data_IF_399108140780
#
_entry.id   IF_399108140780
#
_cell.length_a   1.000
_cell.length_b   1.000
_cell.length_c   1.000
_cell.angle_alpha   90.00
_cell.angle_beta   90.00
_cell.angle_gamma   90.00
#
_symmetry.space_group_name_H-M   'P 1'
#
loop_
_entity.id
_entity.type
_entity.pdbx_description
1 polymer ?
#
# COMPACT_ATOMS: atom_id res chain seq x y z
N UNK A 1 32.68 -17.01 44.43
CA UNK A 1 31.30 -16.91 44.11
C UNK A 1 31.38 -17.37 42.69
N UNK A 2 30.49 -17.77 42.73
CA UNK A 2 29.77 -17.80 40.78
C UNK A 2 30.67 -18.43 39.92
N UNK A 3 31.26 -19.73 39.86
CA UNK A 3 30.26 -20.07 38.59
C UNK A 3 30.49 -20.67 36.87
N UNK A 4 31.03 -21.76 36.80
CA UNK A 4 31.39 -22.39 35.28
C UNK A 4 30.03 -22.05 34.41
N UNK A 5 29.65 -22.50 33.12
CA UNK A 5 31.19 -23.00 32.34
C UNK A 5 30.51 -22.54 30.70
N UNK A 6 30.38 -22.75 29.46
CA UNK A 6 31.85 -23.10 28.86
C UNK A 6 32.61 -22.57 27.74
N UNK A 7 33.04 -23.07 26.86
CA UNK A 7 33.10 -22.86 25.34
C UNK A 7 32.67 -24.07 24.36
N UNK A 8 32.42 -24.15 23.09
CA UNK A 8 32.70 -24.40 22.19
C UNK A 8 32.14 -23.86 20.60
N UNK A 9 33.71 -23.53 20.25
CA UNK A 9 33.88 -23.52 18.55
C UNK A 9 34.20 -24.86 18.21
N UNK A 10 33.81 -25.40 17.16
CA UNK A 10 34.38 -26.40 16.11
C UNK A 10 33.76 -26.32 14.97
N UNK A 11 34.82 -26.89 14.01
CA UNK A 11 35.00 -26.46 12.20
C UNK A 11 35.24 -27.73 11.74
N UNK A 12 35.02 -27.61 10.15
CA UNK A 12 35.48 -28.50 9.28
C UNK A 12 34.73 -29.79 9.30
N UNK A 13 34.70 -30.72 7.79
CA UNK A 13 34.92 -31.56 7.42
C UNK A 13 32.90 -32.45 7.20
N UNK A 14 32.63 -33.15 6.18
CA UNK A 14 33.63 -33.50 5.07
C UNK A 14 32.52 -33.24 3.33
N UNK A 15 32.89 -33.32 2.54
CA UNK A 15 32.18 -33.23 1.30
C UNK A 15 32.09 -34.79 1.01
N UNK A 16 30.48 -35.25 0.64
CA UNK A 16 29.87 -36.32 0.12
C UNK A 16 29.26 -35.87 -1.48
N UNK A 17 29.76 -36.37 -2.44
CA UNK A 17 28.95 -36.34 -3.66
C UNK A 17 28.70 -37.29 -4.18
N UNK A 18 27.04 -37.29 -3.89
CA UNK A 18 25.87 -38.15 -4.51
C UNK A 18 25.21 -37.58 -5.40
N UNK A 19 25.44 -38.31 -6.61
CA UNK A 19 24.59 -38.17 -8.01
C UNK A 19 23.27 -38.66 -7.67
N UNK A 20 22.68 -38.36 -7.88
CA UNK A 20 21.10 -39.27 -7.82
C UNK A 20 20.12 -38.24 -9.02
N UNK A 21 20.30 -39.30 -10.16
CA UNK A 21 19.56 -38.54 -10.93
C UNK A 21 17.96 -39.16 -11.01
N UNK A 22 16.99 -38.50 -11.27
CA UNK A 22 15.79 -38.41 -11.89
C UNK A 22 14.20 -37.98 -11.12
N UNK A 23 13.00 -38.06 -11.98
CA UNK A 23 11.90 -37.44 -11.66
C UNK A 23 11.46 -36.55 -11.19
N UNK A 24 10.20 -35.81 -11.45
CA UNK A 24 9.58 -34.69 -10.88
C UNK A 24 8.76 -34.80 -9.73
N UNK A 25 8.86 -33.87 -9.15
CA UNK A 25 8.17 -33.69 -8.00
C UNK A 25 7.50 -32.52 -8.30
N UNK A 26 6.43 -31.59 -8.69
CA UNK A 26 6.02 -30.25 -8.34
C UNK A 26 7.10 -29.75 -7.20
N UNK A 27 7.94 -29.23 -7.05
CA UNK A 27 8.05 -28.05 -5.70
C UNK A 27 6.67 -26.98 -5.92
N UNK A 28 5.18 -27.29 -5.31
CA UNK A 28 4.54 -26.43 -5.13
C UNK A 28 5.30 -25.55 -3.17
N UNK A 29 6.35 -24.67 -3.67
CA UNK A 29 7.09 -23.99 -2.58
C UNK A 29 5.71 -23.54 -2.01
N UNK A 30 5.09 -23.22 -0.64
CA UNK A 30 3.68 -23.11 -0.13
C UNK A 30 4.13 -21.42 -0.60
N UNK A 31 3.20 -20.81 -0.58
CA UNK A 31 3.37 -19.06 -1.12
C UNK A 31 3.31 -18.97 0.90
N UNK A 32 4.47 -18.14 0.55
CA UNK A 32 4.73 -17.11 2.56
C UNK A 32 3.78 -17.35 2.69
N UNK A 33 3.40 -17.85 3.85
CA UNK A 33 2.30 -17.65 5.07
C UNK A 33 1.75 -16.29 5.04
N UNK A 34 0.69 -15.58 4.97
CA UNK A 34 0.66 -14.45 5.21
C UNK A 34 0.61 -13.68 6.41
N UNK A 35 1.40 -13.38 6.39
CA UNK A 35 1.65 -12.60 8.22
C UNK A 35 0.60 -11.99 8.82
N UNK A 36 0.62 -11.94 10.13
CA UNK A 36 -0.51 -12.14 10.54
C UNK A 36 -1.38 -10.03 10.70
N UNK A 37 -1.26 -9.25 9.55
CA UNK A 37 -2.36 -8.25 9.27
C UNK A 37 -3.53 -9.57 9.13
N UNK A 38 -4.41 -9.47 9.69
CA UNK A 38 -5.62 -10.28 9.41
C UNK A 38 -6.93 -9.92 8.76
N UNK A 39 -7.18 -10.64 7.95
CA UNK A 39 -8.04 -10.19 6.76
C UNK A 39 -9.08 -9.48 6.78
N UNK A 40 -9.49 -8.93 8.33
CA UNK A 40 -10.26 -7.90 8.84
C UNK A 40 -9.65 -6.80 8.63
N UNK A 41 -9.23 -6.20 8.64
CA UNK A 41 -7.89 -5.04 8.27
C UNK A 41 -8.91 -4.29 7.38
N UNK A 42 -8.43 -4.96 6.03
CA UNK A 42 -9.16 -4.52 4.84
C UNK A 42 -10.53 -4.79 4.38
N UNK A 43 -10.78 -3.27 3.76
CA UNK A 43 -12.91 -3.81 3.01
C UNK A 43 -12.44 -4.57 1.60
N UNK A 44 -13.00 -5.67 1.66
CA UNK A 44 -13.25 -6.30 0.60
C UNK A 44 -14.42 -6.23 -0.32
N UNK A 45 -14.24 -6.17 -1.99
CA UNK A 45 -15.66 -6.86 -2.33
C UNK A 45 -16.15 -7.53 -2.21
N UNK A 46 -17.94 -7.77 -2.28
CA UNK A 46 -18.49 -8.71 -2.82
C UNK A 46 -20.23 -8.43 -3.40
N UNK A 47 -19.36 -8.72 -4.84
CA UNK A 47 -20.23 -8.09 -5.87
C UNK A 47 -20.03 -6.47 -5.87
N UNK A 48 -21.60 -6.19 -6.21
CA UNK A 48 -21.89 -5.12 -5.62
C UNK A 48 -21.12 -3.80 -4.31
N UNK A 49 -20.81 -4.69 -3.67
CA UNK A 49 -21.08 -4.12 -2.34
C UNK A 49 -19.53 -4.13 -1.47
N UNK A 50 -19.13 -3.20 -0.69
CA UNK A 50 -17.82 -3.30 0.07
C UNK A 50 -18.35 -3.93 1.31
N UNK A 51 -17.59 -4.62 1.81
CA UNK A 51 -17.52 -5.38 3.20
C UNK A 51 -16.58 -5.10 3.82
N UNK A 52 -16.38 -4.35 5.32
CA UNK A 52 -15.90 -4.73 6.32
C UNK A 52 -15.18 -5.18 7.47
N UNK A 53 -14.57 -5.41 8.11
CA UNK A 53 -14.08 -6.36 9.24
C UNK A 53 -15.48 -6.45 10.02
N UNK A 54 -15.97 -8.04 10.21
CA UNK A 54 -16.76 -8.90 10.77
C UNK A 54 -17.99 -8.76 9.99
N UNK A 55 -18.11 -8.66 8.33
CA UNK A 55 -18.79 -9.05 7.51
C UNK A 55 -19.89 -7.86 7.24
N UNK A 56 -19.96 -6.81 7.74
CA UNK A 56 -20.73 -5.46 7.47
C UNK A 56 -20.18 -4.76 6.66
N UNK A 57 -21.69 -4.31 6.25
CA UNK A 57 -21.75 -3.48 4.75
C UNK A 57 -21.08 -2.06 4.86
N UNK A 58 -19.80 -2.12 4.38
CA UNK A 58 -18.93 -0.47 4.13
C UNK A 58 -19.50 0.44 3.44
N UNK A 59 -20.44 1.46 3.66
CA UNK A 59 -20.38 2.70 2.61
C UNK A 59 -19.39 3.55 3.41
N UNK A 60 -18.94 4.11 1.57
CA UNK A 60 -17.59 5.09 2.36
C UNK A 60 -18.67 6.52 2.19
N UNK A 61 -17.90 6.87 3.63
CA UNK A 61 -17.35 8.38 3.94
C UNK A 61 -16.76 8.90 3.90
N UNK A 62 -16.01 9.78 3.15
CA UNK A 62 -14.71 9.97 2.54
C UNK A 62 -14.43 11.57 2.72
N UNK A 63 -13.69 12.18 2.86
CA UNK A 63 -13.11 13.41 2.37
C UNK A 63 -11.63 13.51 2.56
N UNK A 64 -11.24 14.39 1.77
CA UNK A 64 -9.67 14.78 1.64
C UNK A 64 -8.54 14.84 2.93
N UNK A 65 -7.69 14.46 2.93
CA UNK A 65 -6.86 15.09 3.89
C UNK A 65 -5.51 15.22 3.51
N UNK A 66 -5.11 17.19 3.98
CA UNK A 66 -4.24 17.22 3.63
C UNK A 66 -4.05 17.65 1.76
N UNK A 67 -3.07 17.99 0.85
CA UNK A 67 -2.88 18.03 -0.22
C UNK A 67 -1.65 17.12 -0.91
N UNK A 68 -1.43 17.21 -2.50
CA UNK A 68 -0.19 16.61 -2.69
C UNK A 68 1.03 16.84 -1.75
N UNK A 69 0.99 18.15 -1.29
CA UNK A 69 2.38 18.50 -0.17
C UNK A 69 2.64 18.70 0.76
N UNK A 70 1.34 18.99 1.38
CA UNK A 70 1.48 18.67 2.96
C UNK A 70 0.94 17.26 3.76
N UNK A 71 1.77 17.78 4.89
CA UNK A 71 2.35 16.66 5.34
C UNK A 71 1.34 16.27 6.61
N UNK A 72 0.54 15.47 7.06
CA UNK A 72 -0.81 15.14 7.72
C UNK A 72 -0.74 15.67 8.96
N UNK A 73 -2.08 16.71 9.54
CA UNK A 73 -2.48 17.17 10.52
C UNK A 73 -3.19 16.24 11.84
N UNK A 74 -2.80 16.18 12.51
CA UNK A 74 -3.20 15.67 13.87
C UNK A 74 -4.77 16.07 14.16
N UNK A 75 -5.50 17.18 14.22
CA UNK A 75 -6.62 17.80 14.54
C UNK A 75 -7.52 17.96 12.93
N UNK A 76 -6.89 17.30 11.80
CA UNK A 76 -7.61 16.94 10.52
C UNK A 76 -8.34 16.03 11.00
N UNK A 77 -7.83 14.85 11.25
CA UNK A 77 -7.79 13.45 11.49
C UNK A 77 -8.47 13.88 12.22
N UNK A 78 -8.83 13.91 13.81
CA UNK A 78 -9.61 14.34 14.76
C UNK A 78 -11.23 14.63 14.30
N UNK A 79 -11.32 15.69 13.50
CA UNK A 79 -12.13 16.73 13.35
C UNK A 79 -13.07 15.57 11.64
N UNK A 80 -12.45 14.99 11.30
CA UNK A 80 -13.02 14.22 9.92
C UNK A 80 -13.30 12.97 11.24
N UNK A 81 -13.21 12.22 12.31
CA UNK A 81 -13.78 11.34 12.95
C UNK A 81 -14.87 11.86 13.50
N UNK A 82 -14.66 12.87 14.44
CA UNK A 82 -15.88 13.49 14.76
C UNK A 82 -17.36 13.59 14.12
N UNK A 83 -17.01 14.16 12.55
CA UNK A 83 -17.99 14.41 11.68
C UNK A 83 -18.34 13.30 11.04
N UNK A 84 -17.99 11.86 12.18
CA UNK A 84 -18.66 10.67 11.50
C UNK A 84 -18.28 9.85 10.02
N UNK A 85 -17.46 10.54 9.34
CA UNK A 85 -16.57 9.92 8.34
C UNK A 85 -16.43 8.66 8.62
N UNK A 86 -15.90 7.85 7.67
CA UNK A 86 -15.79 6.48 8.20
C UNK A 86 -13.85 6.00 7.60
N UNK A 87 -13.88 7.27 6.07
CA UNK A 87 -12.42 6.64 5.20
C UNK A 87 -11.77 8.61 5.35
N UNK A 88 -10.99 8.71 4.90
CA UNK A 88 -9.84 9.55 4.73
C UNK A 88 -9.14 9.47 2.81
N UNK A 89 -9.20 10.13 1.92
CA UNK A 89 -8.40 10.24 0.66
C UNK A 89 -7.43 11.06 1.02
N UNK A 90 -6.07 9.93 0.69
CA UNK A 90 -4.61 10.70 0.75
C UNK A 90 -4.25 10.81 -0.48
N UNK A 91 -4.10 12.07 -0.89
CA UNK A 91 -3.33 12.41 -2.07
C UNK A 91 -1.73 11.93 -2.25
N UNK A 92 -1.96 11.63 -3.34
CA UNK A 92 -0.52 10.70 -3.80
C UNK A 92 0.32 11.39 -4.93
N UNK A 93 1.77 11.46 -4.78
CA UNK A 93 2.32 11.92 -6.43
C UNK A 93 2.98 11.40 -6.31
N UNK A 94 3.47 10.49 -7.84
CA UNK A 94 4.56 9.80 -8.10
C UNK A 94 5.80 10.13 -7.69
N UNK A 95 6.07 11.31 -8.11
CA UNK A 95 7.03 12.20 -7.75
C UNK A 95 7.95 12.31 -6.34
N UNK A 96 6.88 12.05 -5.20
CA UNK A 96 7.16 11.95 -4.04
C UNK A 96 7.56 10.79 -3.52
N UNK A 97 7.55 9.65 -4.00
CA UNK A 97 7.36 8.39 -4.07
C UNK A 97 8.63 7.58 -4.40
N UNK A 98 9.44 8.51 -5.83
CA UNK A 98 10.28 7.79 -6.63
C UNK A 98 11.26 9.14 -7.70
N UNK A 99 12.41 8.49 -7.39
CA UNK A 99 13.55 9.11 -8.13
C UNK A 99 13.26 8.88 -9.58
N UNK A 100 12.50 10.31 -10.46
CA UNK A 100 12.91 10.34 -11.74
C UNK A 100 13.90 10.20 -12.56
N UNK A 101 14.93 10.70 -11.98
CA UNK A 101 16.39 11.04 -12.39
C UNK A 101 17.41 9.38 -12.55
N UNK A 102 16.48 8.83 -11.53
CA UNK A 102 17.12 7.10 -11.18
C UNK A 102 16.10 6.18 -11.03
N UNK A 103 15.39 5.92 -12.18
CA UNK A 103 14.38 5.23 -12.21
C UNK A 103 14.93 3.51 -11.26
N UNK A 104 13.98 3.48 -10.65
CA UNK A 104 14.35 1.96 -9.33
C UNK A 104 14.49 2.57 -7.93
N UNK A 105 15.15 3.97 -7.68
CA UNK A 105 15.20 4.75 -6.63
C UNK A 105 14.14 4.94 -6.75
N UNK A 106 13.81 4.46 -4.68
CA UNK A 106 12.61 5.00 -3.92
C UNK A 106 12.72 6.39 -2.91
N UNK A 107 12.09 7.10 -3.17
CA UNK A 107 12.25 8.01 -2.30
C UNK A 107 11.82 8.01 -0.53
N UNK A 108 12.32 7.85 0.25
CA UNK A 108 12.31 7.76 2.32
C UNK A 108 11.31 8.70 2.54
N UNK A 109 11.34 9.68 2.16
CA UNK A 109 10.09 10.64 2.29
C UNK A 109 9.01 10.63 2.17
N UNK A 110 8.99 10.38 0.95
CA UNK A 110 7.38 9.97 0.34
C UNK A 110 6.72 8.44 1.37
N UNK A 111 7.31 7.64 1.59
CA UNK A 111 6.49 6.71 2.72
C UNK A 111 6.52 7.19 3.97
N UNK A 112 7.44 7.64 4.77
CA UNK A 112 7.31 8.09 5.57
C UNK A 112 5.86 9.29 6.07
N UNK A 113 5.83 9.68 4.83
CA UNK A 113 4.70 11.17 4.98
C UNK A 113 3.31 9.31 5.01
N UNK A 114 3.42 8.40 4.37
CA UNK A 114 2.56 7.77 4.25
C UNK A 114 2.08 7.17 5.13
N UNK A 115 3.14 6.68 6.30
CA UNK A 115 3.26 5.98 7.45
C UNK A 115 2.55 7.27 8.81
N UNK A 116 2.83 8.46 8.42
CA UNK A 116 2.09 9.36 9.28
C UNK A 116 1.14 9.51 9.10
N UNK A 117 0.25 9.46 7.52
CA UNK A 117 -1.44 9.40 7.29
C UNK A 117 -1.67 8.14 7.93
N UNK A 118 -1.09 7.06 7.94
CA UNK A 118 -1.86 5.54 8.42
C UNK A 118 -1.66 5.59 9.92
N UNK A 119 -0.85 6.40 10.32
CA UNK A 119 -0.57 6.01 11.75
C UNK A 119 -1.70 7.25 12.69
N UNK A 120 -2.19 7.79 11.94
CA UNK A 120 -3.26 9.07 12.62
C UNK A 120 -4.36 8.52 11.95
N UNK A 121 -5.04 7.80 10.73
CA UNK A 121 -6.05 7.03 10.37
C UNK A 121 -6.39 5.98 11.56
N UNK A 122 -5.23 5.09 11.66
CA UNK A 122 -5.60 4.20 12.65
C UNK A 122 -5.69 4.64 13.89
N UNK A 123 -5.19 5.71 14.79
CA UNK A 123 -5.73 6.36 16.06
C UNK A 123 -7.07 6.91 15.93
N UNK A 124 -7.72 7.17 15.08
CA UNK A 124 -9.19 7.63 14.69
C UNK A 124 -10.21 6.93 14.68
N UNK A 125 -9.65 5.43 14.00
CA UNK A 125 -10.80 4.37 13.38
C UNK A 125 -10.92 4.82 11.98
N UNK A 126 -9.95 5.46 10.78
CA UNK A 126 -10.84 5.48 9.51
C UNK A 126 -9.74 5.17 8.65
N UNK A 127 -10.11 4.59 7.79
CA UNK A 127 -9.57 3.59 6.62
C UNK A 127 -9.17 4.90 5.49
N UNK A 128 -8.37 3.66 4.83
CA UNK A 128 -7.49 4.84 4.09
C UNK A 128 -7.98 5.14 2.76
N UNK A 129 -8.04 5.45 2.08
CA UNK A 129 -8.34 5.59 0.24
C UNK A 129 -6.79 6.21 -0.32
N UNK A 130 -6.01 5.83 -1.30
CA UNK A 130 -4.78 6.57 -1.57
C UNK A 130 -5.17 6.40 -3.37
N UNK A 131 -5.16 7.64 -3.23
CA UNK A 131 -5.36 8.48 -4.77
C UNK A 131 -4.15 9.28 -5.41
N UNK A 132 -3.58 8.67 -6.57
CA UNK A 132 -2.89 9.12 -7.19
C UNK A 132 -3.26 10.40 -7.96
N UNK A 133 -3.27 11.50 -8.07
CA UNK A 133 -3.39 12.99 -8.67
C UNK A 133 -2.74 13.00 -9.97
N UNK A 134 -1.07 12.85 -9.78
CA UNK A 134 -0.23 13.75 -10.95
C UNK A 134 0.09 12.23 -11.54
N UNK A 135 -0.63 11.80 -12.31
CA UNK A 135 -0.07 10.81 -13.65
C UNK A 135 -0.03 11.32 -14.88
N UNK A 136 1.20 11.29 -15.45
CA UNK A 136 1.37 11.61 -16.73
C UNK A 136 0.68 10.83 -17.91
N UNK A 137 -0.17 11.35 -19.05
CA UNK A 137 -0.86 11.05 -19.51
C UNK A 137 -2.64 10.96 -19.57
N UNK A 138 -2.86 11.12 -18.45
CA UNK A 138 -3.77 11.43 -17.78
C UNK A 138 -4.32 12.73 -17.90
N UNK A 139 -3.70 13.69 -17.87
CA UNK A 139 -3.79 15.07 -18.00
C UNK A 139 -3.95 15.45 -19.44
N UNK A 140 -5.25 15.73 -20.08
CA UNK A 140 -5.51 16.11 -21.32
C UNK A 140 -5.22 17.76 -21.14
N UNK A 141 -4.60 18.69 -21.66
CA UNK A 141 -4.69 19.90 -21.41
C UNK A 141 -4.65 20.81 -22.78
N UNK A 142 -5.86 21.07 -22.67
CA UNK A 142 -6.65 22.37 -23.78
C UNK A 142 -5.34 23.14 -24.18
N UNK A 143 -5.27 22.81 -25.48
CA UNK A 143 -4.74 24.17 -26.56
C UNK A 143 -5.61 25.44 -26.26
N UNK A 144 -5.01 26.50 -25.66
CA UNK A 144 -5.81 28.03 -25.80
C UNK A 144 -6.33 28.28 -27.06
N UNK A 145 -7.75 28.19 -26.98
CA UNK A 145 -8.62 28.73 -27.91
C UNK A 145 -9.15 27.91 -29.26
N UNK A 146 -9.00 26.27 -28.81
CA UNK A 146 -9.32 25.32 -29.73
C UNK A 146 -10.74 24.87 -28.40
N UNK A 147 -11.91 24.64 -29.48
CA UNK A 147 -12.76 24.21 -28.75
C UNK A 147 -12.78 22.42 -28.68
N UNK A 148 -12.63 22.16 -27.68
CA UNK A 148 -12.24 20.57 -26.73
C UNK A 148 -13.41 19.66 -26.96
N UNK A 149 -13.40 18.36 -27.67
CA UNK A 149 -14.69 17.50 -27.92
C UNK A 149 -14.25 16.98 -26.53
N UNK A 150 -14.91 16.78 -25.65
CA UNK A 150 -14.91 16.16 -23.83
C UNK A 150 -15.35 14.57 -24.38
N UNK A 151 -14.90 13.88 -25.42
CA UNK A 151 -15.79 12.25 -25.65
C UNK A 151 -14.40 11.58 -25.15
N UNK A 152 -14.77 11.67 -24.06
CA UNK A 152 -14.18 10.17 -23.21
C UNK A 152 -14.50 9.38 -23.34
N UNK A 153 -13.60 8.40 -23.94
CA UNK A 153 -13.12 6.94 -23.77
C UNK A 153 -14.67 6.31 -24.54
N UNK A 154 -15.56 6.50 -25.88
CA UNK A 154 -16.47 5.90 -26.50
C UNK A 154 -16.38 4.85 -27.26
N UNK A 155 -16.06 3.75 -26.00
CA UNK A 155 -15.97 2.45 -26.23
C UNK A 155 -14.16 1.81 -27.07
N UNK A 156 -13.90 0.79 -26.38
CA UNK A 156 -12.77 -0.23 -27.12
C UNK A 156 -13.80 -0.93 -28.48
N UNK A 157 -13.64 -0.68 -29.49
CA UNK A 157 -13.94 -2.02 -30.65
C UNK A 157 -13.71 -3.08 -29.57
N UNK A 158 -14.85 -4.25 -29.65
CA UNK A 158 -15.02 -5.62 -29.52
C UNK A 158 -14.82 -6.52 -30.63
#
# INVERSE_FOLDING_TARGET
MKSQFAVAVLSFGVISSNVALAFGLTSSEPAPASSPGSSREYVRVAGQRLIAAGDREFRIRAIGAGSLSADPIEDDYERIAQLKFNAVTVMLSYQRLFNEAKPGEYLESGWQRLDAHLALARKYGLYLILEMADVEGAQFVPSKGQAVDYRVWIEPEL
#
